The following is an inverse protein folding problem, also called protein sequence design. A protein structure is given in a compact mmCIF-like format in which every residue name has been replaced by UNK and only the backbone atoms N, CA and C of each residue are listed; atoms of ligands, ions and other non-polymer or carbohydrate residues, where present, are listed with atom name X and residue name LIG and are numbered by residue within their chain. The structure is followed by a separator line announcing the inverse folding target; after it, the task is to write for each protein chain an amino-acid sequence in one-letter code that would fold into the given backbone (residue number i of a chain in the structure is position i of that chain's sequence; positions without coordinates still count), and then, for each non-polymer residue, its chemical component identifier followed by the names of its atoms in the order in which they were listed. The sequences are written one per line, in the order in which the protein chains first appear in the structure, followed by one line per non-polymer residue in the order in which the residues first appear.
data_IF_198765150950
#
_entry.id   IF_198765150950
#
_cell.length_a   1.000
_cell.length_b   1.000
_cell.length_c   1.000
_cell.angle_alpha   90.00
_cell.angle_beta   90.00
_cell.angle_gamma   90.00
#
_symmetry.space_group_name_H-M   'P 1'
#
loop_
_entity.id
_entity.type
_entity.pdbx_description
1 polymer ?
#
# COMPACT_ATOMS: atom_id res chain seq x y z
N UNK A 1 -16.47 -13.90 -14.58
CA UNK A 1 -16.26 -13.24 -14.92
C UNK A 1 -14.55 -12.80 -14.28
N UNK A 2 -13.39 -12.17 -14.73
CA UNK A 2 -12.27 -12.09 -13.95
C UNK A 2 -11.93 -10.51 -13.85
N UNK A 3 -11.49 -10.71 -12.48
CA UNK A 3 -11.14 -8.88 -12.17
C UNK A 3 -9.80 -8.60 -13.35
N UNK A 4 -9.77 -7.18 -12.72
CA UNK A 4 -8.22 -6.75 -13.58
C UNK A 4 -6.64 -6.34 -12.50
N UNK A 5 -6.08 -7.19 -12.10
CA UNK A 5 -5.56 -7.34 -11.23
C UNK A 5 -4.48 -5.34 -10.80
N UNK A 6 -3.91 -4.87 -10.29
CA UNK A 6 -3.55 -3.16 -10.32
C UNK A 6 -2.25 -3.94 -11.60
N UNK A 7 -1.51 -4.77 -11.56
CA UNK A 7 -0.09 -4.93 -12.47
C UNK A 7 -1.37 -4.52 -13.89
N UNK A 8 -2.19 -5.23 -14.13
CA UNK A 8 -3.12 -5.20 -15.66
C UNK A 8 -3.38 -3.43 -15.98
N UNK A 9 -3.81 -3.21 -14.64
CA UNK A 9 -4.17 -2.06 -14.59
C UNK A 9 -3.06 -0.89 -14.92
N UNK A 10 -1.94 -0.89 -14.49
CA UNK A 10 -0.97 -0.51 -14.11
C UNK A 10 -0.33 -0.26 -15.71
N UNK A 11 -0.45 -1.74 -16.43
CA UNK A 11 -0.11 -1.40 -18.17
C UNK A 11 -1.07 -0.70 -18.79
N UNK A 12 -2.08 -1.17 -18.70
CA UNK A 12 -3.26 -0.11 -19.15
C UNK A 12 -3.44 1.32 -19.20
N UNK A 13 -2.64 2.24 -18.38
CA UNK A 13 -2.70 3.36 -18.05
C UNK A 13 -1.79 4.23 -18.41
N UNK A 14 -0.45 3.32 -18.38
CA UNK A 14 1.18 4.02 -18.70
C UNK A 14 1.10 4.53 -19.93
N UNK A 15 2.08 5.05 -20.29
CA UNK A 15 2.21 5.56 -22.27
C UNK A 15 2.60 4.22 -22.44
N UNK A 16 2.51 3.92 -24.02
CA UNK A 16 2.89 3.01 -24.63
C UNK A 16 4.61 2.72 -24.59
N UNK A 17 5.13 3.81 -24.35
CA UNK A 17 6.80 3.91 -24.12
C UNK A 17 7.08 3.33 -23.39
N UNK A 18 6.28 3.36 -22.26
CA UNK A 18 6.82 3.19 -20.60
C UNK A 18 6.66 1.15 -20.18
N UNK A 19 8.49 1.39 -19.70
CA UNK A 19 8.66 0.19 -19.90
C UNK A 19 7.91 -0.33 -18.64
N UNK A 20 7.29 -1.55 -18.70
CA UNK A 20 6.64 -2.21 -17.44
C UNK A 20 7.41 -2.98 -16.70
N UNK A 21 7.97 -3.64 -16.19
CA UNK A 21 8.84 -4.69 -15.56
C UNK A 21 8.22 -5.16 -14.13
N UNK A 22 7.85 -6.68 -14.25
CA UNK A 22 7.18 -7.07 -12.80
C UNK A 22 7.97 -8.42 -12.43
N UNK A 23 8.46 -8.73 -11.34
CA UNK A 23 8.85 -9.00 -10.52
C UNK A 23 7.97 -9.46 -8.87
N UNK A 24 7.81 -10.20 -8.42
CA UNK A 24 6.73 -10.40 -7.98
C UNK A 24 7.89 -10.56 -6.08
N UNK A 25 8.47 -11.09 -6.38
CA UNK A 25 9.75 -11.22 -4.97
C UNK A 25 10.88 -10.66 -5.32
N UNK A 26 11.42 -9.46 -5.22
CA UNK A 26 12.93 -8.95 -6.11
C UNK A 26 13.18 -9.25 -4.94
N UNK A 27 14.67 -9.49 -5.36
CA UNK A 27 16.07 -9.17 -4.57
C UNK A 27 16.34 -7.92 -4.39
N UNK A 28 17.02 -7.08 -3.61
CA UNK A 28 18.26 -5.89 -3.48
C UNK A 28 19.28 -6.35 -4.71
N UNK A 29 19.70 -7.50 -5.22
CA UNK A 29 21.09 -7.43 -6.16
C UNK A 29 20.08 -7.80 -7.47
N UNK A 30 18.98 -8.16 -7.42
CA UNK A 30 18.17 -7.73 -9.16
C UNK A 30 18.05 -6.67 -9.50
N UNK A 31 17.54 -5.38 -8.30
CA UNK A 31 17.70 -4.02 -8.64
C UNK A 31 18.82 -3.54 -8.70
N UNK A 32 19.61 -3.64 -8.86
CA UNK A 32 21.55 -3.14 -8.72
C UNK A 32 21.75 -2.71 -10.00
N UNK A 33 22.19 -1.65 -10.29
CA UNK A 33 22.07 -1.12 -11.74
C UNK A 33 20.97 -1.20 -12.46
N UNK A 34 19.99 -1.33 -12.40
CA UNK A 34 18.95 -1.06 -13.31
C UNK A 34 18.46 0.22 -12.91
N UNK A 35 18.15 0.57 -14.12
CA UNK A 35 17.40 2.22 -14.37
C UNK A 35 15.93 2.52 -14.28
N UNK A 36 15.49 2.41 -13.34
CA UNK A 36 14.00 2.35 -12.77
C UNK A 36 13.69 3.43 -12.35
N UNK A 37 12.74 4.28 -12.74
CA UNK A 37 12.12 5.74 -12.58
C UNK A 37 11.75 5.35 -10.94
N UNK A 38 11.16 4.31 -11.32
CA UNK A 38 10.38 4.48 -9.51
C UNK A 38 9.71 2.60 -10.05
N UNK A 39 8.86 2.75 -8.57
CA UNK A 39 8.76 1.55 -8.65
C UNK A 39 6.92 1.56 -7.49
N UNK A 40 6.14 0.12 -7.96
CA UNK A 40 4.86 0.22 -7.29
C UNK A 40 4.96 -1.22 -6.42
N UNK A 41 5.30 -1.18 -5.22
CA UNK A 41 4.94 -2.31 -4.71
C UNK A 41 3.74 -2.27 -3.84
N UNK A 42 3.01 -3.94 -4.47
CA UNK A 42 2.07 -3.86 -3.84
C UNK A 42 2.06 -5.55 -2.64
N UNK A 43 1.73 -5.06 -1.39
CA UNK A 43 1.82 -5.74 -0.15
C UNK A 43 0.42 -5.81 0.24
N UNK A 44 0.47 -7.24 1.16
CA UNK A 44 -0.69 -6.65 2.11
C UNK A 44 -1.16 -7.94 2.97
N UNK A 45 -1.60 -8.22 3.56
CA UNK A 45 -2.87 -9.39 3.71
C UNK A 45 -3.57 -10.67 2.95
N UNK A 46 -3.25 -11.72 3.14
CA UNK A 46 -4.01 -12.72 2.42
C UNK A 46 -5.54 -12.78 2.39
N UNK A 47 -6.35 -13.66 1.89
CA UNK A 47 -7.65 -13.49 2.25
C UNK A 47 -7.72 -14.22 3.37
N UNK A 48 -8.77 -13.45 4.17
CA UNK A 48 -9.54 -14.57 5.19
C UNK A 48 -10.84 -14.11 5.38
N UNK A 49 -11.25 -15.14 6.26
CA UNK A 49 -13.00 -14.79 6.81
C UNK A 49 -13.20 -15.40 8.06
N UNK A 50 -14.14 -14.77 8.76
CA UNK A 50 -14.41 -14.41 10.35
C UNK A 50 -13.35 -15.52 11.26
N UNK A 51 -13.56 -16.10 11.99
CA UNK A 51 -12.20 -16.31 12.89
C UNK A 51 -10.94 -16.89 12.15
N UNK A 52 -10.94 -17.03 11.04
CA UNK A 52 -9.76 -17.21 10.46
C UNK A 52 -8.62 -16.12 10.22
N UNK A 53 -9.21 -14.95 10.54
CA UNK A 53 -8.85 -13.32 10.24
C UNK A 53 -8.45 -12.94 11.85
N UNK A 54 -9.09 -13.85 12.78
CA UNK A 54 -8.32 -13.10 14.03
C UNK A 54 -6.96 -13.62 14.33
N UNK A 55 -6.23 -12.16 14.91
CA UNK A 55 -4.32 -12.26 14.70
C UNK A 55 -4.32 -11.17 16.21
N UNK A 56 -3.73 -11.11 16.80
CA UNK A 56 -2.97 -10.56 17.81
C UNK A 56 -1.87 -10.07 17.41
N UNK A 57 -1.57 -10.09 16.48
CA UNK A 57 -0.03 -9.39 15.57
C UNK A 57 -0.04 -8.50 14.84
N UNK A 58 -1.68 -8.51 14.07
CA UNK A 58 -1.68 -7.56 13.01
C UNK A 58 -0.67 -7.42 12.11
N UNK A 59 0.76 -7.73 11.74
CA UNK A 59 1.63 -8.33 10.68
C UNK A 59 0.93 -8.41 9.32
N UNK A 60 1.79 -8.22 8.06
CA UNK A 60 1.47 -8.74 7.08
C UNK A 60 2.58 -9.40 6.92
N UNK A 61 2.50 -10.54 6.41
CA UNK A 61 3.09 -12.05 5.87
C UNK A 61 4.79 -11.71 5.23
N UNK A 62 5.32 -12.13 5.62
CA UNK A 62 6.71 -12.35 4.17
C UNK A 62 6.35 -13.22 3.37
N UNK A 63 6.48 -12.74 1.83
CA UNK A 63 7.80 -11.59 1.78
C UNK A 63 7.30 -10.49 1.75
N UNK A 64 6.21 -9.99 2.26
CA UNK A 64 6.01 -8.46 1.76
C UNK A 64 6.53 -7.57 2.87
N UNK A 65 7.20 -7.65 3.99
CA UNK A 65 8.45 -6.49 4.34
C UNK A 65 9.51 -6.56 4.14
N UNK A 66 9.65 -7.51 3.28
CA UNK A 66 11.15 -7.68 2.54
C UNK A 66 11.61 -7.32 1.21
N UNK A 67 10.14 -7.51 0.41
CA UNK A 67 9.99 -6.68 -0.42
C UNK A 67 10.16 -4.87 -0.15
N UNK A 68 9.26 -4.54 0.69
CA UNK A 68 9.25 -3.65 1.00
C UNK A 68 10.88 -2.50 1.48
N UNK A 69 11.32 -3.40 1.95
CA UNK A 69 13.10 -2.88 2.24
C UNK A 69 13.39 -2.91 1.01
N UNK A 70 13.97 -3.93 0.17
CA UNK A 70 14.91 -4.09 -0.61
C UNK A 70 14.26 -3.09 -1.84
N UNK A 71 12.99 -3.33 -2.28
CA UNK A 71 12.63 -2.07 -3.45
C UNK A 71 13.01 -0.77 -3.29
N UNK A 72 11.92 -0.56 -1.94
CA UNK A 72 11.77 0.82 -1.77
C UNK A 72 13.42 1.65 -0.65
N UNK A 73 14.39 0.52 -0.72
CA UNK A 73 16.20 0.99 0.12
C UNK A 73 16.63 1.18 -1.60
N UNK A 74 16.27 0.75 -2.93
CA UNK A 74 17.10 0.76 -3.71
C UNK A 74 16.10 2.02 -4.88
N UNK A 75 14.91 1.96 -5.12
CA UNK A 75 14.48 2.87 -6.46
C UNK A 75 13.57 3.42 -5.51
N UNK A 76 12.70 4.80 -6.00
CA UNK A 76 11.95 5.26 -5.41
C UNK A 76 10.72 4.52 -5.24
N UNK A 77 9.67 4.67 -4.14
CA UNK A 77 8.70 3.41 -4.01
C UNK A 77 7.13 4.28 -3.36
N UNK A 78 6.62 3.64 -4.43
CA UNK A 78 4.83 3.83 -3.89
C UNK A 78 4.54 2.14 -3.25
N UNK A 79 3.65 2.14 -2.04
CA UNK A 79 3.55 1.33 -1.47
C UNK A 79 2.11 0.74 -0.92
N UNK A 80 1.47 0.50 -2.88
CA UNK A 80 0.18 -0.03 -2.18
C UNK A 80 -0.36 -1.39 -1.19
N UNK A 81 -0.93 -1.00 0.12
CA UNK A 81 -0.73 -1.83 1.42
C UNK A 81 -2.39 -2.23 0.61
N UNK A 82 -2.73 -3.63 0.90
CA UNK A 82 -4.03 -4.29 0.85
C UNK A 82 -4.47 -5.22 1.87
N UNK A 83 -5.16 -4.43 2.80
CA UNK A 83 -5.80 -5.02 3.93
C UNK A 83 -7.05 -5.24 4.36
N UNK A 84 -7.27 -5.88 5.30
CA UNK A 84 -9.16 -5.76 5.47
C UNK A 84 -9.34 -4.43 6.46
N UNK A 85 -7.90 -4.31 7.42
CA UNK A 85 -7.99 -3.36 8.74
C UNK A 85 -6.22 -2.59 8.82
N UNK A 86 -6.00 -1.69 9.67
CA UNK A 86 -4.83 -1.30 9.94
C UNK A 86 -4.13 -2.15 10.51
N UNK A 87 -2.97 -2.39 9.92
CA UNK A 87 -1.77 -3.24 10.21
C UNK A 87 -0.31 -2.67 10.66
N UNK A 88 0.48 -3.61 11.34
CA UNK A 88 1.72 -2.68 11.89
C UNK A 88 2.08 -2.54 10.38
N UNK A 89 2.85 -0.93 9.91
CA UNK A 89 3.48 -0.26 8.79
C UNK A 89 4.70 0.42 9.69
N UNK A 90 4.61 0.81 11.37
CA UNK A 90 5.56 2.23 11.45
C UNK A 90 6.99 1.33 11.35
N UNK A 91 7.31 0.36 11.36
CA UNK A 91 8.42 -0.31 10.84
C UNK A 91 9.24 0.58 9.39
N UNK A 92 8.38 0.40 8.55
CA UNK A 92 8.34 0.18 7.06
C UNK A 92 8.39 1.71 6.48
N UNK A 93 7.92 2.62 6.95
CA UNK A 93 7.71 4.26 7.38
C UNK A 93 8.72 4.62 6.37
N UNK A 94 9.93 4.83 7.03
CA UNK A 94 11.30 5.31 6.97
C UNK A 94 11.88 4.96 5.44
N UNK A 95 11.40 3.81 4.99
CA UNK A 95 11.69 3.75 3.45
C UNK A 95 11.18 4.04 2.51
N UNK A 96 9.61 4.32 3.03
CA UNK A 96 8.64 4.68 1.90
C UNK A 96 8.38 6.05 1.60
N UNK A 97 8.92 6.06 0.23
CA UNK A 97 8.36 7.92 -0.44
C UNK A 97 6.82 8.51 -0.21
N UNK A 98 5.83 7.15 -0.69
CA UNK A 98 4.19 7.00 -0.63
C UNK A 98 3.93 5.78 -0.53
N UNK A 99 2.52 6.11 0.66
CA UNK A 99 1.91 5.04 1.33
C UNK A 99 0.62 5.17 0.71
N UNK A 100 -0.56 4.11 0.46
CA UNK A 100 -1.74 4.23 0.19
C UNK A 100 -2.06 2.87 0.43
N UNK A 101 -3.32 3.30 1.90
CA UNK A 101 -3.72 1.62 2.12
C UNK A 101 -5.06 1.58 1.05
N UNK A 102 -4.85 0.82 0.46
CA UNK A 102 -6.06 0.13 -0.82
C UNK A 102 -7.20 -0.25 -0.52
N UNK A 103 -6.76 -1.15 1.32
CA UNK A 103 -8.27 -1.83 1.74
C UNK A 103 -8.41 -2.94 0.60
N UNK A 104 -9.44 -3.40 0.39
CA UNK A 104 -10.06 -4.83 -0.35
C UNK A 104 -10.82 -4.18 -1.71
N UNK A 105 -9.71 -3.40 -2.74
CA UNK A 105 -10.57 -3.07 -3.57
C UNK A 105 -11.36 -3.27 -4.76
N UNK A 106 -11.45 -5.16 -4.45
CA UNK A 106 -12.62 -5.81 -5.32
C UNK A 106 -11.98 -6.07 -6.41
N UNK A 107 -12.69 -6.30 -7.59
CA UNK A 107 -12.23 -6.21 -9.21
C UNK A 107 -11.33 -5.74 -9.94
N UNK A 108 -11.85 -4.50 -9.36
CA UNK A 108 -11.54 -3.11 -10.61
C UNK A 108 -10.31 -2.59 -10.12
N UNK A 109 -9.07 -3.22 -9.99
CA UNK A 109 -8.15 -2.65 -10.10
C UNK A 109 -7.29 -1.30 -10.77
N UNK A 110 -8.24 -1.31 -12.07
CA UNK A 110 -8.18 0.45 -12.57
C UNK A 110 -8.29 1.65 -11.33
N UNK A 111 -9.28 1.28 -10.55
CA UNK A 111 -9.63 2.32 -9.31
C UNK A 111 -7.92 2.67 -8.73
N UNK A 112 -7.19 1.91 -9.01
CA UNK A 112 -5.88 2.11 -7.98
C UNK A 112 -5.08 2.67 -8.81
N UNK A 113 -4.99 2.70 -10.41
CA UNK A 113 -4.27 3.06 -10.82
C UNK A 113 -4.65 4.27 -11.30
N UNK A 114 -6.03 4.57 -11.21
CA UNK A 114 -6.30 5.87 -11.86
C UNK A 114 -5.94 7.08 -10.76
N UNK A 115 -5.92 6.80 -9.36
CA UNK A 115 -5.57 7.47 -8.31
C UNK A 115 -4.28 7.49 -8.13
N UNK A 116 -3.46 6.58 -8.88
CA UNK A 116 -1.73 6.34 -8.40
C UNK A 116 -1.25 7.33 -9.74
N UNK A 117 -1.88 7.50 -11.21
CA UNK A 117 -1.14 8.55 -12.61
C UNK A 117 -2.05 9.53 -12.13
N UNK A 118 -2.96 10.06 -11.26
CA UNK A 118 -3.82 11.18 -10.83
C UNK A 118 -4.39 11.62 -12.01
N UNK A 119 -5.04 10.96 -12.70
CA UNK A 119 -6.42 10.85 -13.25
C UNK A 119 -7.79 11.39 -12.32
N UNK A 120 -7.68 10.82 -11.28
CA UNK A 120 -8.63 11.44 -10.53
C UNK A 120 -7.37 11.26 -8.84
N UNK A 121 -7.64 12.55 -8.12
CA UNK A 121 -7.14 12.58 -6.81
C UNK A 121 -7.49 11.55 -5.81
N UNK A 122 -6.72 11.61 -4.83
CA UNK A 122 -6.40 10.95 -3.75
C UNK A 122 -7.85 11.93 -2.70
N UNK A 123 -8.59 11.09 -2.45
CA UNK A 123 -9.81 12.16 -1.60
C UNK A 123 -9.58 10.93 0.34
N UNK A 124 -9.91 9.77 -0.09
CA UNK A 124 -10.19 9.06 1.05
C UNK A 124 -9.41 9.76 2.18
N UNK A 125 -10.53 9.38 3.73
CA UNK A 125 -9.60 9.31 4.55
C UNK A 125 -10.06 8.38 5.72
N UNK A 126 -9.13 7.99 6.62
CA UNK A 126 -9.37 7.08 7.04
C UNK A 126 -10.42 6.48 8.60
N UNK A 127 -11.43 5.81 7.76
CA UNK A 127 -12.55 5.37 8.64
C UNK A 127 -12.47 5.09 10.04
N UNK A 128 -11.04 4.40 10.15
CA UNK A 128 -10.05 3.78 11.52
C UNK A 128 -9.11 4.27 11.56
N UNK A 129 -8.54 4.17 13.42
CA UNK A 129 -7.38 4.95 13.62
C UNK A 129 -6.37 3.41 13.19
N UNK A 130 -5.45 3.92 12.75
CA UNK A 130 -4.06 3.51 12.66
C UNK A 130 -2.87 3.65 13.76
N UNK A 131 -2.87 2.26 14.48
CA UNK A 131 -2.17 2.22 15.49
C UNK A 131 -0.31 2.37 15.43
N UNK A 132 0.52 2.34 16.18
CA UNK A 132 1.78 2.57 16.22
C UNK A 132 2.30 1.12 16.56
N UNK A 133 1.89 0.83 18.17
CA UNK A 133 1.74 -0.59 18.15
C UNK A 133 0.38 -1.49 19.09
N UNK A 134 0.50 -2.77 18.23
CA UNK A 134 -1.01 -3.69 18.71
C UNK A 134 -0.98 -3.54 20.28
N UNK A 135 0.09 -3.07 21.16
CA UNK A 135 0.34 -2.78 22.45
C UNK A 135 -0.78 -1.73 23.05
N UNK A 136 -1.41 -0.92 21.56
CA UNK A 136 -2.40 -0.14 22.26
C UNK A 136 -3.55 -0.03 22.07
N UNK A 137 -3.74 -1.68 22.00
CA UNK A 137 -5.18 -2.37 21.38
C UNK A 137 -6.24 -2.75 22.66
N UNK A 138 -7.55 -1.87 22.79
CA UNK A 138 -8.25 -1.34 21.78
C UNK A 138 -8.01 0.60 22.05
N UNK A 139 -7.87 0.69 21.16
CA UNK A 139 -7.75 2.44 20.59
C UNK A 139 -8.67 2.84 19.51
N UNK A 140 -9.80 3.94 19.98
CA UNK A 140 -10.53 4.44 19.47
C UNK A 140 -10.18 6.03 19.38
N UNK A 141 -10.87 6.68 18.45
CA UNK A 141 -11.31 8.56 18.22
C UNK A 141 -12.05 9.05 19.50
N UNK A 142 -11.41 9.57 20.52
CA UNK A 142 -12.15 10.33 21.58
C UNK A 142 -11.68 9.11 23.18
N UNK A 143 -10.98 8.09 22.91
CA UNK A 143 -10.39 7.68 23.88
C UNK A 143 -9.16 8.82 24.44
N UNK A 144 -9.44 8.29 25.87
CA UNK A 144 -8.46 9.46 27.12
C UNK A 144 -6.90 9.14 26.52
N UNK A 145 -6.54 8.17 25.91
CA UNK A 145 -5.44 7.05 25.59
C UNK A 145 -4.90 7.13 24.18
N UNK A 146 -5.87 7.91 23.60
CA UNK A 146 -5.35 8.53 22.04
C UNK A 146 -4.26 8.81 21.30
N UNK A 147 -3.70 7.71 20.93
CA UNK A 147 -1.88 8.15 20.45
C UNK A 147 -2.00 7.64 18.93
N UNK A 148 -2.62 7.58 18.21
CA UNK A 148 -2.20 6.98 16.50
C UNK A 148 -1.10 7.07 16.11
N UNK A 149 -0.73 6.19 15.34
CA UNK A 149 -0.06 6.57 14.18
C UNK A 149 -0.19 7.66 13.16
N UNK A 150 -1.54 7.02 12.32
CA UNK A 150 -2.55 7.98 11.50
C UNK A 150 -3.64 8.27 12.44
N UNK A 151 -4.29 9.39 12.72
CA UNK A 151 -5.39 9.44 13.33
C UNK A 151 -6.59 8.94 12.62
N UNK A 152 -7.61 8.85 13.40
CA UNK A 152 -9.16 8.58 12.51
C UNK A 152 -9.33 10.36 11.13
N UNK A 153 -9.96 10.39 10.40
CA UNK A 153 -9.98 10.70 9.25
C UNK A 153 -8.43 11.35 8.77
N UNK A 154 -7.46 10.99 8.97
CA UNK A 154 -5.91 11.11 8.79
C UNK A 154 -6.62 10.72 6.64
N UNK A 155 -5.63 12.04 5.87
CA UNK A 155 -5.53 11.24 4.44
C UNK A 155 -4.92 12.70 3.69
N UNK A 156 -3.74 12.64 2.92
CA UNK A 156 -3.60 13.26 1.98
C UNK A 156 -4.22 13.20 0.93
N UNK A 157 -4.33 14.61 0.16
CA UNK A 157 -5.14 14.75 -0.72
C UNK A 157 -4.15 14.63 -2.46
N UNK A 158 -4.47 14.76 -3.27
CA UNK A 158 -3.48 14.95 -4.44
C UNK A 158 -4.54 15.92 -5.42
N UNK A 159 -3.81 16.62 -6.69
CA UNK A 159 -4.65 17.19 -7.29
C UNK A 159 -4.55 16.46 -8.61
N UNK A 160 -5.76 16.55 -9.60
CA UNK A 160 -6.03 16.13 -10.94
C UNK A 160 -4.60 16.14 -11.79
N UNK A 161 -4.16 15.54 -12.61
CA UNK A 161 -2.52 16.05 -13.40
C UNK A 161 -3.68 15.70 -14.60
N UNK A 162 -2.98 17.19 -15.66
CA UNK A 162 -2.98 17.02 -17.07
C UNK A 162 -2.06 16.03 -17.49
N UNK A 163 -2.89 15.00 -18.64
CA UNK A 163 -1.99 14.24 -19.29
C UNK A 163 -1.95 14.95 -20.73
#
# INVERSE_FOLDING_TARGET
MSGTTILNAIKSTVSPSTQVVFEENPSASSLKGQDYDYAVVVVGEPPYAETNGDSMNLTMPEPGPTIIKNVCGSVKCVVVVISGRPIVLQPFLQYVDALVAAWLPGTEGQGVADNLFGDYPFTGKLARTWFKSVDQLPMNVGDKHYDPLFPFGFGFTTEKTSR
#
